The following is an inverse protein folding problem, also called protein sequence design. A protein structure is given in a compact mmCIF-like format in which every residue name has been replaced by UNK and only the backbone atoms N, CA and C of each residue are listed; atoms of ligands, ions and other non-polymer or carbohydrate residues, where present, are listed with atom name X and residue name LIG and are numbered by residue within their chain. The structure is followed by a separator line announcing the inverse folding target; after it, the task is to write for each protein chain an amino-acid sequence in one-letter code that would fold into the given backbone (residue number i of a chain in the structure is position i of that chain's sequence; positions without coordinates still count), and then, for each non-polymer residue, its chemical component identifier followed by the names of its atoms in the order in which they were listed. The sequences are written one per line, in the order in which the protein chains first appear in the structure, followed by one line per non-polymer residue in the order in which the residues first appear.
data_IF_527334798218
#
_entry.id   IF_527334798218
#
_cell.length_a   1.000
_cell.length_b   1.000
_cell.length_c   1.000
_cell.angle_alpha   90.00
_cell.angle_beta   90.00
_cell.angle_gamma   90.00
#
_symmetry.space_group_name_H-M   'P 1'
#
loop_
_entity.id
_entity.type
_entity.pdbx_description
1 polymer ?
#
# COMPACT_ATOMS: atom_id res chain seq x y z
N UNK A 1 -60.49 17.35 -31.40
CA UNK A 1 -59.79 16.55 -32.26
C UNK A 1 -58.28 17.32 -31.88
N UNK A 2 -57.20 16.70 -31.92
CA UNK A 2 -56.09 17.14 -32.32
C UNK A 2 -55.42 18.93 -32.71
N UNK A 3 -54.58 19.39 -31.35
CA UNK A 3 -53.40 20.01 -31.74
C UNK A 3 -52.93 21.16 -32.15
N UNK A 4 -52.03 22.57 -32.23
CA UNK A 4 -51.19 22.32 -32.46
C UNK A 4 -49.98 23.13 -31.82
N UNK A 5 -48.71 23.35 -31.98
CA UNK A 5 -47.28 23.84 -31.95
C UNK A 5 -46.87 22.88 -30.59
N UNK A 6 -45.16 22.78 -30.80
CA UNK A 6 -44.40 22.57 -30.43
C UNK A 6 -44.18 24.13 -29.72
N UNK A 7 -42.94 23.65 -28.77
CA UNK A 7 -42.08 24.37 -28.53
C UNK A 7 -40.71 23.41 -27.33
N UNK A 8 -39.63 23.04 -27.86
CA UNK A 8 -38.54 22.36 -27.59
C UNK A 8 -37.66 23.22 -26.94
N UNK A 9 -36.50 23.01 -26.06
CA UNK A 9 -35.86 23.78 -24.79
C UNK A 9 -36.45 24.60 -23.53
N UNK A 10 -36.24 24.77 -23.19
CA UNK A 10 -34.30 24.10 -22.73
C UNK A 10 -33.89 23.60 -21.38
N UNK A 11 -33.43 22.90 -20.41
CA UNK A 11 -32.85 22.03 -19.57
C UNK A 11 -32.50 23.15 -18.77
N UNK A 12 -33.36 23.67 -17.25
CA UNK A 12 -32.28 24.01 -16.28
C UNK A 12 -31.78 22.96 -15.59
N UNK A 13 -30.70 22.99 -15.46
CA UNK A 13 -29.17 22.77 -14.64
C UNK A 13 -29.67 22.02 -13.57
N UNK A 14 -28.60 20.74 -13.08
CA UNK A 14 -28.74 19.92 -11.93
C UNK A 14 -28.57 21.07 -10.99
N UNK A 15 -29.00 20.88 -9.50
CA UNK A 15 -28.50 21.16 -8.33
C UNK A 15 -28.17 19.98 -7.51
N UNK A 16 -27.06 19.93 -7.54
CA UNK A 16 -26.25 19.05 -6.09
C UNK A 16 -26.71 18.46 -5.65
N UNK A 17 -25.75 16.93 -5.95
CA UNK A 17 -25.85 16.29 -4.37
C UNK A 17 -26.39 15.66 -2.77
N UNK A 18 -27.68 15.71 -3.33
CA UNK A 18 -28.68 15.18 -2.18
C UNK A 18 -28.40 13.86 -1.82
N UNK A 19 -27.57 13.64 -0.82
CA UNK A 19 -27.47 12.67 0.34
C UNK A 19 -28.44 11.61 -0.38
N UNK A 20 -28.44 10.21 -0.62
CA UNK A 20 -28.70 9.06 -0.59
C UNK A 20 -29.46 9.06 0.36
N UNK A 21 -30.46 9.40 0.32
CA UNK A 21 -31.89 9.15 1.39
C UNK A 21 -32.28 7.69 1.03
N UNK A 22 -32.18 6.77 2.11
CA UNK A 22 -32.39 5.38 1.77
C UNK A 22 -33.74 5.27 0.78
N UNK A 23 -34.20 4.68 -0.08
CA UNK A 23 -35.33 4.45 -1.21
C UNK A 23 -35.77 4.54 0.15
N UNK A 24 -37.10 4.93 0.57
CA UNK A 24 -38.41 5.29 1.10
C UNK A 24 -38.93 3.55 0.88
N UNK A 25 -39.03 3.03 1.41
CA UNK A 25 -39.63 1.37 1.14
C UNK A 25 -41.16 1.62 1.48
N UNK A 26 -41.60 1.45 0.72
CA UNK A 26 -43.60 1.20 1.00
C UNK A 26 -43.61 0.51 1.93
N UNK A 27 -43.19 -0.16 2.67
CA UNK A 27 -43.56 -1.55 3.62
C UNK A 27 -42.47 -1.09 4.73
N UNK A 28 -42.46 -0.67 5.79
CA UNK A 28 -41.37 -0.34 7.01
C UNK A 28 -42.24 -1.57 8.18
N UNK A 29 -41.41 -2.00 9.21
CA UNK A 29 -41.27 -2.54 10.20
C UNK A 29 -40.71 -1.97 11.59
N UNK A 30 -41.57 -1.97 12.15
CA UNK A 30 -40.26 -1.27 13.48
C UNK A 30 -39.93 -2.63 14.43
N UNK A 31 -38.15 -2.36 14.29
CA UNK A 31 -37.77 -4.14 15.13
C UNK A 31 -36.95 -3.41 16.15
N UNK A 32 -36.88 -3.60 17.27
CA UNK A 32 -36.11 -3.37 18.75
C UNK A 32 -34.78 -4.44 18.80
N UNK A 33 -34.20 -3.87 18.60
CA UNK A 33 -32.80 -4.34 18.75
C UNK A 33 -31.82 -3.63 20.33
N UNK A 34 -31.05 -4.69 20.39
CA UNK A 34 -30.29 -4.60 21.62
C UNK A 34 -29.26 -3.32 21.08
N UNK A 35 -28.67 -2.25 21.86
CA UNK A 35 -27.66 -1.04 21.38
C UNK A 35 -26.76 -0.87 22.61
N UNK A 36 -25.49 -0.93 22.35
CA UNK A 36 -24.48 -0.74 23.30
C UNK A 36 -23.94 -2.64 23.33
N UNK A 37 -22.75 -2.11 24.64
CA UNK A 37 -21.59 -3.40 24.64
C UNK A 37 -22.44 -3.78 26.22
N UNK A 38 -22.64 -5.07 26.31
CA UNK A 38 -22.99 -6.19 27.63
C UNK A 38 -21.92 -5.86 28.14
N UNK A 39 -22.54 -5.57 29.73
CA UNK A 39 -21.77 -5.07 30.49
C UNK A 39 -21.39 -3.46 31.61
N UNK A 40 -21.99 -2.90 30.22
CA UNK A 40 -21.52 -1.26 30.63
C UNK A 40 -23.68 -0.64 30.28
N UNK A 41 -23.79 -0.55 29.33
CA UNK A 41 -24.90 0.05 28.45
C UNK A 41 -25.58 -0.45 27.44
N UNK A 42 -26.59 -1.68 27.80
CA UNK A 42 -26.99 -2.48 26.98
C UNK A 42 -28.49 -1.73 27.08
N UNK A 43 -28.95 -1.12 26.13
CA UNK A 43 -30.02 -0.25 26.00
C UNK A 43 -30.69 -1.11 24.82
N UNK A 44 -32.45 -1.24 24.44
CA UNK A 44 -33.12 -1.02 23.59
C UNK A 44 -33.55 -0.12 22.57
N UNK A 45 -33.25 -0.08 21.32
CA UNK A 45 -33.62 1.05 20.14
C UNK A 45 -34.50 0.31 19.49
N UNK A 46 -35.17 1.12 19.11
CA UNK A 46 -36.60 0.91 17.77
C UNK A 46 -35.69 1.75 16.93
N UNK A 47 -35.42 0.74 15.80
CA UNK A 47 -35.24 0.95 14.73
C UNK A 47 -36.72 0.67 13.05
N UNK A 48 -36.77 1.97 12.43
CA UNK A 48 -37.64 1.36 11.14
C UNK A 48 -36.70 0.84 10.60
N UNK A 49 -37.24 -0.56 9.89
CA UNK A 49 -36.35 -1.20 9.37
C UNK A 49 -36.95 -1.52 7.83
N UNK A 50 -36.62 -2.20 6.79
CA UNK A 50 -37.16 -2.86 5.67
C UNK A 50 -37.99 -3.66 5.89
N UNK A 51 -38.98 -3.63 5.06
CA UNK A 51 -39.97 -5.24 5.48
C UNK A 51 -39.25 -6.28 4.73
N UNK A 52 -38.34 -6.22 3.67
CA UNK A 52 -37.53 -8.00 2.92
C UNK A 52 -36.19 -7.60 3.66
N UNK A 53 -35.65 -6.50 4.95
CA UNK A 53 -34.64 -6.94 5.34
C UNK A 53 -34.84 -8.53 6.17
N UNK A 54 -33.84 -9.08 6.58
CA UNK A 54 -33.68 -10.48 7.04
C UNK A 54 -33.49 -10.01 8.47
N UNK A 55 -34.19 -10.87 8.94
CA UNK A 55 -34.71 -11.14 10.61
C UNK A 55 -32.68 -11.00 11.09
N UNK A 56 -32.68 -10.08 12.13
CA UNK A 56 -31.34 -10.21 12.76
C UNK A 56 -30.95 -11.67 13.07
N UNK A 57 -29.74 -11.82 13.21
CA UNK A 57 -29.32 -13.77 13.28
C UNK A 57 -29.58 -13.76 14.83
N UNK A 58 -30.39 -14.89 15.36
CA UNK A 58 -30.58 -15.50 17.22
C UNK A 58 -28.81 -14.98 17.82
N UNK A 59 -29.63 -14.91 18.98
CA UNK A 59 -28.40 -15.32 19.81
C UNK A 59 -27.35 -16.23 19.71
N UNK A 60 -26.07 -15.84 19.81
CA UNK A 60 -24.67 -17.16 19.45
C UNK A 60 -25.05 -18.43 19.88
N UNK A 61 -25.99 -18.67 21.06
CA UNK A 61 -26.07 -20.00 21.71
C UNK A 61 -27.18 -21.03 20.50
N UNK A 62 -27.91 -20.04 19.79
CA UNK A 62 -28.72 -20.47 19.52
C UNK A 62 -28.79 -20.78 17.38
N UNK A 63 -27.17 -20.23 17.82
CA UNK A 63 -26.50 -20.47 15.92
C UNK A 63 -25.84 -21.62 16.17
N UNK A 64 -25.66 -22.27 14.60
CA UNK A 64 -24.85 -23.98 14.40
C UNK A 64 -23.04 -23.45 14.76
N UNK A 65 -22.94 -22.25 13.86
CA UNK A 65 -21.69 -21.77 13.44
C UNK A 65 -21.42 -20.75 14.49
N UNK A 66 -21.88 -19.84 14.10
CA UNK A 66 -21.15 -18.12 14.89
C UNK A 66 -21.24 -18.06 16.49
N UNK A 67 -19.52 -18.02 17.00
CA UNK A 67 -20.31 -18.05 18.48
C UNK A 67 -19.66 -19.66 19.05
N UNK A 68 -19.30 -20.02 18.03
CA UNK A 68 -19.18 -21.93 18.65
C UNK A 68 -17.81 -22.36 18.30
N UNK A 69 -16.89 -22.72 19.29
CA UNK A 69 -16.14 -23.49 19.44
C UNK A 69 -15.84 -24.32 18.37
N UNK A 70 -15.26 -23.71 17.00
CA UNK A 70 -15.02 -24.56 15.99
C UNK A 70 -13.58 -25.01 15.64
N UNK A 71 -13.35 -26.09 15.33
CA UNK A 71 -12.14 -26.93 14.59
C UNK A 71 -11.39 -26.08 13.58
N UNK A 72 -10.17 -25.35 13.54
CA UNK A 72 -9.67 -24.99 12.60
C UNK A 72 -9.34 -25.44 11.58
N UNK A 73 -9.63 -25.37 10.14
CA UNK A 73 -9.62 -25.93 9.13
C UNK A 73 -8.17 -26.31 8.88
N UNK A 74 -7.39 -25.49 8.83
CA UNK A 74 -5.66 -25.32 8.69
C UNK A 74 -4.91 -26.08 9.66
N UNK A 75 -5.94 -26.49 10.75
CA UNK A 75 -4.89 -26.53 11.99
C UNK A 75 -3.93 -27.76 12.01
N UNK A 76 -4.78 -28.75 11.54
CA UNK A 76 -3.98 -30.17 11.39
C UNK A 76 -2.93 -29.80 10.69
N UNK A 77 -2.44 -29.19 9.39
CA UNK A 77 -1.37 -29.31 8.58
C UNK A 77 -0.39 -28.16 8.93
N UNK A 78 -1.17 -27.29 9.89
CA UNK A 78 0.44 -26.10 10.55
C UNK A 78 1.08 -27.03 11.46
N UNK A 79 0.21 -28.23 12.62
CA UNK A 79 0.49 -28.44 13.53
C UNK A 79 1.35 -29.93 12.94
N UNK A 80 1.51 -30.82 11.78
CA UNK A 80 1.67 -31.75 11.18
C UNK A 80 3.19 -31.22 10.86
N UNK A 81 3.29 -30.06 10.11
CA UNK A 81 3.84 -29.94 9.03
C UNK A 81 3.63 -30.30 7.50
N UNK A 82 2.70 -30.68 7.24
CA UNK A 82 2.18 -30.78 6.04
C UNK A 82 1.57 -29.41 5.31
N UNK A 83 1.86 -28.51 6.02
CA UNK A 83 1.06 -27.46 5.45
C UNK A 83 2.07 -27.01 4.87
N UNK A 84 2.35 -26.21 3.16
CA UNK A 84 3.31 -25.87 2.45
C UNK A 84 3.54 -24.72 2.77
N UNK A 85 4.43 -23.47 2.29
CA UNK A 85 4.62 -22.20 2.36
C UNK A 85 5.34 -22.14 0.84
N UNK A 86 5.62 -21.27 0.98
CA UNK A 86 6.30 -20.11 -0.23
C UNK A 86 7.64 -20.67 -0.33
N UNK A 87 8.40 -20.80 0.93
CA UNK A 87 9.49 -21.27 1.30
C UNK A 87 10.19 -22.77 0.94
N UNK A 88 8.87 -23.59 0.75
CA UNK A 88 8.88 -25.11 0.61
C UNK A 88 8.96 -25.30 -1.00
N UNK A 89 8.42 -24.41 -1.72
CA UNK A 89 8.08 -24.71 -2.83
C UNK A 89 9.36 -24.66 -3.60
N UNK A 90 9.58 -25.95 -4.67
CA UNK A 90 11.12 -25.69 -5.33
C UNK A 90 10.52 -26.10 -6.65
N UNK A 91 10.90 -25.85 -7.45
CA UNK A 91 10.70 -25.47 -9.30
C UNK A 91 11.83 -25.39 -10.08
N UNK A 92 11.93 -26.82 -10.72
CA UNK A 92 12.63 -26.82 -12.08
C UNK A 92 13.34 -25.44 -12.24
N UNK A 93 14.74 -24.98 -12.45
CA UNK A 93 15.56 -23.85 -13.07
C UNK A 93 14.95 -22.68 -11.69
N UNK A 94 14.84 -22.92 -10.31
CA UNK A 94 14.11 -21.85 -10.04
C UNK A 94 15.56 -21.04 -9.51
N UNK A 95 15.58 -19.72 -9.77
CA UNK A 95 16.23 -18.83 -8.82
C UNK A 95 16.48 -18.24 -7.61
N UNK A 96 17.13 -18.31 -6.79
CA UNK A 96 17.41 -17.63 -5.26
C UNK A 96 17.26 -16.06 -5.51
N UNK A 97 16.71 -15.09 -5.32
CA UNK A 97 16.78 -13.62 -5.20
C UNK A 97 17.34 -13.07 -3.84
N UNK A 98 18.83 -12.33 -3.57
CA UNK A 98 19.35 -11.65 -2.63
C UNK A 98 19.06 -9.92 -2.63
N UNK A 99 18.04 -9.29 -2.46
CA UNK A 99 18.79 -8.04 -1.89
C UNK A 99 19.89 -7.40 -1.47
N UNK A 100 20.95 -6.65 -1.65
CA UNK A 100 21.85 -5.65 -1.22
C UNK A 100 20.74 -4.12 -0.80
N UNK A 101 21.06 -4.18 0.69
CA UNK A 101 19.87 -3.14 1.68
C UNK A 101 21.27 -2.34 1.77
N UNK A 102 20.82 -0.54 2.03
CA UNK A 102 20.83 0.21 2.64
C UNK A 102 21.05 0.10 4.18
N UNK A 103 22.80 0.35 4.60
CA UNK A 103 22.92 -0.02 5.88
C UNK A 103 22.69 1.51 7.01
N UNK A 104 22.58 2.40 6.08
CA UNK A 104 22.47 3.53 6.15
C UNK A 104 21.05 4.80 6.32
N UNK A 105 20.35 5.53 7.16
CA UNK A 105 19.39 5.92 7.38
C UNK A 105 18.84 6.89 6.60
N UNK A 106 20.03 7.51 5.86
CA UNK A 106 19.90 8.56 4.89
C UNK A 106 21.05 8.95 4.56
N UNK A 107 21.26 8.55 2.56
CA UNK A 107 22.26 8.61 2.12
C UNK A 107 22.00 8.87 0.48
N UNK A 108 23.36 9.47 -0.08
CA UNK A 108 23.13 9.41 -1.51
C UNK A 108 24.21 8.33 -2.19
N UNK A 109 24.03 7.59 -2.86
CA UNK A 109 24.95 6.60 -3.34
C UNK A 109 26.12 7.63 -4.22
N UNK A 110 27.25 7.48 -4.15
CA UNK A 110 27.99 8.24 -4.50
C UNK A 110 28.88 7.14 -6.29
N UNK A 111 28.78 6.01 -5.85
CA UNK A 111 29.79 5.18 -6.34
C UNK A 111 28.96 3.62 -6.48
N UNK A 112 28.67 2.66 -7.47
CA UNK A 112 27.88 1.42 -7.39
C UNK A 112 29.18 0.39 -8.35
N UNK A 113 29.33 -0.48 -8.13
CA UNK A 113 30.04 -1.83 -8.43
C UNK A 113 29.46 -3.00 -8.58
N UNK A 114 28.94 -3.75 -9.59
CA UNK A 114 28.54 -4.90 -9.23
C UNK A 114 28.94 -5.82 -10.00
N UNK A 115 30.29 -5.25 -10.75
CA UNK A 115 30.66 -5.63 -11.87
C UNK A 115 31.68 -7.40 -11.11
N UNK A 116 31.74 -7.57 -10.10
CA UNK A 116 32.24 -8.77 -9.44
C UNK A 116 31.13 -9.66 -9.27
N UNK A 117 29.71 -9.24 -8.35
CA UNK A 117 29.05 -10.09 -8.20
C UNK A 117 28.51 -10.79 -9.81
N UNK A 118 28.43 -10.22 -11.06
CA UNK A 118 27.80 -10.55 -12.40
C UNK A 118 28.72 -11.45 -12.59
N UNK A 119 30.10 -11.88 -12.19
CA UNK A 119 30.88 -12.66 -13.00
C UNK A 119 31.11 -13.92 -11.68
N UNK A 120 30.50 -13.76 -10.44
CA UNK A 120 30.25 -14.92 -9.40
C UNK A 120 29.57 -16.38 -10.15
N UNK A 121 30.05 -17.40 -10.23
CA UNK A 121 29.77 -18.30 -10.21
C UNK A 121 28.35 -18.88 -9.76
N UNK A 122 27.28 -18.69 -11.16
CA UNK A 122 25.90 -19.62 -10.24
C UNK A 122 25.17 -18.21 -10.47
N UNK A 123 25.55 -17.53 -10.89
CA UNK A 123 24.45 -15.71 -10.22
C UNK A 123 24.58 -15.54 -12.40
N UNK A 124 23.18 -15.00 -12.31
CA UNK A 124 22.33 -15.48 -13.70
C UNK A 124 21.69 -13.46 -13.79
N UNK A 125 21.63 -12.99 -12.65
CA UNK A 125 21.06 -11.38 -12.84
C UNK A 125 21.79 -10.88 -11.60
N UNK A 126 22.11 -9.14 -12.06
CA UNK A 126 22.21 -8.46 -11.01
C UNK A 126 21.90 -7.24 -11.70
N UNK A 127 20.54 -6.96 -10.61
CA UNK A 127 19.76 -5.74 -11.07
C UNK A 127 19.83 -4.74 -10.03
N UNK A 128 19.90 -3.48 -10.65
CA UNK A 128 20.07 -2.32 -9.56
C UNK A 128 18.54 -1.66 -9.67
N UNK A 129 18.06 -1.41 -8.78
CA UNK A 129 16.94 -0.54 -8.50
C UNK A 129 17.57 1.13 -8.99
N UNK A 130 16.14 1.52 -9.99
CA UNK A 130 16.62 3.05 -9.46
C UNK A 130 15.30 3.48 -8.80
N UNK A 131 15.13 5.30 -8.90
CA UNK A 131 14.33 5.65 -8.51
C UNK A 131 13.10 6.51 -9.10
N UNK A 132 11.96 5.60 -9.16
CA UNK A 132 11.02 6.61 -9.91
C UNK A 132 9.99 7.38 -8.99
N UNK A 133 10.05 8.80 -9.19
CA UNK A 133 9.20 9.76 -8.23
C UNK A 133 8.09 9.19 -8.29
N UNK A 134 7.22 8.89 -7.42
CA UNK A 134 6.31 8.60 -6.79
C UNK A 134 5.41 7.32 -6.34
N UNK A 135 6.80 6.16 -5.96
CA UNK A 135 6.14 5.06 -5.15
C UNK A 135 7.51 4.29 -6.07
N UNK A 136 7.21 2.96 -5.20
CA UNK A 136 7.75 1.77 -5.73
C UNK A 136 7.32 1.04 -6.70
N UNK A 137 6.97 1.70 -8.21
CA UNK A 137 6.79 0.65 -9.01
C UNK A 137 7.81 0.85 -10.57
N UNK A 138 8.50 0.45 -10.57
CA UNK A 138 9.45 0.37 -11.91
C UNK A 138 8.02 -0.50 -12.98
N UNK A 139 8.49 0.51 -13.81
CA UNK A 139 7.23 0.02 -14.90
C UNK A 139 8.62 -0.90 -15.76
N UNK A 140 8.48 -1.72 -16.18
CA UNK A 140 9.53 -3.07 -16.95
C UNK A 140 10.12 -2.00 -17.90
N UNK A 141 11.89 -2.22 -17.88
CA UNK A 141 12.65 -1.93 -18.55
C UNK A 141 13.65 -2.93 -18.61
N UNK A 142 13.01 -4.32 -19.14
CA UNK A 142 13.66 -5.27 -19.30
C UNK A 142 14.99 -5.54 -20.29
N UNK A 143 15.78 -4.54 -20.58
CA UNK A 143 17.23 -4.05 -20.79
C UNK A 143 18.34 -4.38 -19.87
N UNK A 144 18.99 -5.34 -20.24
CA UNK A 144 20.43 -5.36 -19.13
C UNK A 144 21.45 -4.54 -19.85
N UNK A 145 21.16 -3.27 -18.94
CA UNK A 145 22.32 -2.17 -18.55
C UNK A 145 23.53 -3.29 -18.97
N UNK A 146 24.67 -2.56 -20.27
CA UNK A 146 26.34 -3.17 -19.83
C UNK A 146 26.43 -1.93 -18.53
N UNK A 147 27.47 -3.43 -18.03
CA UNK A 147 28.31 -2.82 -16.77
C UNK A 147 28.97 -1.41 -16.87
N UNK A 148 28.66 -0.18 -17.65
CA UNK A 148 29.62 0.66 -17.36
C UNK A 148 28.98 2.13 -17.26
N UNK A 149 29.03 2.58 -15.96
CA UNK A 149 28.50 3.80 -15.18
C UNK A 149 26.62 3.53 -14.93
N UNK A 150 26.35 3.18 -13.54
CA UNK A 150 25.07 3.70 -13.41
C UNK A 150 25.01 5.19 -13.46
N UNK A 151 23.81 5.91 -14.18
CA UNK A 151 23.47 6.97 -13.90
C UNK A 151 23.66 7.33 -12.64
N UNK A 152 24.36 8.17 -11.55
CA UNK A 152 23.96 8.32 -10.27
C UNK A 152 22.60 9.01 -9.63
N UNK A 153 22.84 9.79 -10.70
CA UNK A 153 21.32 10.60 -10.32
C UNK A 153 20.24 9.75 -10.45
N UNK A 154 20.30 8.68 -11.21
CA UNK A 154 18.90 8.15 -11.61
C UNK A 154 18.83 6.43 -10.49
N UNK A 155 20.00 6.65 -9.37
CA UNK A 155 19.82 5.80 -8.11
C UNK A 155 19.31 6.63 -6.97
N UNK A 156 18.28 5.69 -6.27
CA UNK A 156 17.65 6.13 -5.25
C UNK A 156 18.40 6.76 -4.40
N UNK A 157 17.78 7.81 -3.92
CA UNK A 157 18.29 8.60 -2.04
C UNK A 157 17.48 7.64 -1.50
N UNK A 158 18.78 7.03 -0.38
CA UNK A 158 18.32 6.42 0.72
C UNK A 158 17.74 7.08 1.34
N UNK A 159 16.41 6.53 1.87
CA UNK A 159 15.32 7.48 3.27
C UNK A 159 15.60 6.07 4.44
N UNK A 160 16.02 5.01 4.33
CA UNK A 160 15.60 4.17 5.66
C UNK A 160 16.61 3.13 5.92
N UNK A 161 17.30 2.11 6.38
CA UNK A 161 17.89 1.60 6.79
C UNK A 161 17.27 -0.03 6.43
N UNK A 162 18.21 -0.62 5.27
CA UNK A 162 17.25 -2.02 4.82
C UNK A 162 16.80 -1.35 3.31
N UNK A 163 16.66 -0.33 3.04
CA UNK A 163 15.88 0.33 1.82
C UNK A 163 17.17 -0.81 0.75
N UNK A 164 16.10 -1.27 -0.27
CA UNK A 164 16.94 -2.03 -1.11
C UNK A 164 17.34 -0.98 -2.20
N UNK A 165 18.51 -1.82 -2.76
CA UNK A 165 19.67 -0.92 -3.82
C UNK A 165 19.70 -1.78 -5.09
N UNK A 166 20.29 -3.25 -5.14
CA UNK A 166 19.86 -3.81 -5.81
C UNK A 166 19.48 -5.19 -5.44
N UNK A 167 19.12 -6.01 -6.45
CA UNK A 167 19.08 -7.31 -6.36
C UNK A 167 19.51 -8.30 -7.00
N UNK A 168 20.51 -9.79 -6.64
CA UNK A 168 21.19 -10.65 -7.18
C UNK A 168 19.86 -12.16 -7.44
N UNK A 169 20.37 -12.28 -8.61
CA UNK A 169 19.66 -13.97 -8.82
C UNK A 169 20.39 -14.71 -9.03
N UNK A 170 20.41 -15.75 -8.05
CA UNK A 170 21.83 -17.14 -8.28
C UNK A 170 20.95 -18.56 -8.51
N UNK A 171 21.82 -19.43 -8.25
CA UNK A 171 21.42 -20.81 -8.64
C UNK A 171 21.12 -21.00 -6.89
N UNK A 172 21.51 -20.90 -6.22
CA UNK A 172 21.19 -21.21 -4.26
C UNK A 172 21.27 -19.96 -3.45
N UNK A 173 20.57 -20.11 -2.26
CA UNK A 173 20.38 -18.83 -1.89
C UNK A 173 21.92 -18.54 -1.25
N UNK A 174 22.89 -19.79 -1.43
CA UNK A 174 24.19 -19.37 -0.79
C UNK A 174 24.89 -18.62 -1.70
N UNK A 175 24.71 -19.07 -3.02
CA UNK A 175 25.77 -17.97 -4.06
C UNK A 175 25.27 -16.69 -3.99
N UNK A 176 23.46 -16.59 -4.27
CA UNK A 176 22.79 -15.16 -4.23
C UNK A 176 23.48 -14.14 -2.48
N UNK A 177 24.26 -14.95 -1.75
CA UNK A 177 24.09 -14.23 -0.37
C UNK A 177 26.04 -13.75 -0.32
N UNK A 178 26.69 -14.99 -1.07
CA UNK A 178 27.93 -14.34 -1.24
C UNK A 178 28.45 -13.11 -2.46
N UNK A 179 27.56 -13.42 -3.65
CA UNK A 179 27.66 -12.51 -4.91
C UNK A 179 27.54 -11.05 -4.33
N UNK A 180 25.71 -11.22 -3.09
CA UNK A 180 25.50 -9.45 -3.24
C UNK A 180 26.62 -8.94 -1.83
N UNK A 181 27.55 -9.85 -1.23
CA UNK A 181 28.42 -9.13 -0.49
C UNK A 181 29.60 -8.73 -1.40
N UNK A 182 29.86 -8.99 -2.59
CA UNK A 182 30.69 -8.38 -3.44
C UNK A 182 30.41 -6.69 -4.50
N UNK A 183 29.22 -6.50 -3.96
CA UNK A 183 29.07 -5.53 -4.55
C UNK A 183 29.19 -4.37 -3.52
N UNK A 184 30.03 -3.38 -4.11
CA UNK A 184 31.02 -2.05 -3.73
C UNK A 184 29.64 -0.74 -4.01
N UNK A 185 29.94 -0.14 -2.44
CA UNK A 185 29.05 0.79 -2.59
C UNK A 185 29.17 1.70 -1.78
N UNK A 186 29.64 3.22 -2.60
CA UNK A 186 30.03 3.99 -1.37
C UNK A 186 29.13 5.02 -1.38
N UNK A 187 28.98 5.62 -0.41
CA UNK A 187 27.86 6.50 0.46
C UNK A 187 28.31 7.72 0.69
N UNK A 188 27.21 9.12 0.41
CA UNK A 188 27.11 9.89 1.16
C UNK A 188 26.00 10.43 2.50
N UNK A 189 27.03 9.90 3.59
CA UNK A 189 25.88 10.46 4.66
C UNK A 189 25.24 11.95 4.71
N UNK A 190 23.72 11.65 5.27
CA UNK A 190 23.58 12.77 5.24
C UNK A 190 22.62 12.97 6.16
N UNK A 191 22.00 14.12 7.01
CA UNK A 191 21.30 14.67 8.31
C UNK A 191 20.47 13.70 8.05
N UNK A 192 19.75 13.29 9.28
CA UNK A 192 18.79 12.52 9.38
C UNK A 192 17.83 12.64 10.95
N UNK A 193 17.06 12.39 10.88
CA UNK A 193 15.74 12.54 11.95
C UNK A 193 15.12 11.26 12.28
N UNK A 194 15.01 10.75 13.66
CA UNK A 194 14.41 9.78 14.02
C UNK A 194 13.18 9.92 14.74
N UNK A 195 12.61 11.00 15.20
CA UNK A 195 11.63 11.38 16.03
C UNK A 195 11.07 12.88 15.60
N UNK A 196 9.34 12.26 15.59
CA UNK A 196 8.53 12.84 14.70
C UNK A 196 8.39 14.54 14.93
N UNK A 197 8.97 15.04 16.45
CA UNK A 197 8.63 16.21 16.91
C UNK A 197 9.95 16.98 16.22
N UNK A 198 11.34 16.39 16.18
CA UNK A 198 12.21 17.24 15.71
C UNK A 198 11.98 17.07 13.90
N UNK A 199 11.19 16.32 13.59
CA UNK A 199 10.91 16.22 11.74
C UNK A 199 9.84 17.08 11.47
N UNK A 200 9.58 17.88 12.36
CA UNK A 200 7.96 18.72 11.98
C UNK A 200 9.02 19.96 12.10
N UNK A 201 10.06 20.37 13.00
CA UNK A 201 10.61 21.87 13.07
C UNK A 201 10.94 22.28 12.07
N UNK A 202 11.21 23.30 11.72
CA UNK A 202 11.98 24.01 10.84
C UNK A 202 13.41 24.11 10.69
N UNK A 203 13.66 23.25 9.93
CA UNK A 203 14.82 23.33 9.24
C UNK A 203 15.55 21.96 9.40
N UNK A 204 14.09 20.71 9.88
CA UNK A 204 14.70 19.55 9.92
C UNK A 204 15.29 19.00 8.54
N UNK A 205 15.92 18.09 8.17
CA UNK A 205 16.97 17.33 7.08
C UNK A 205 15.58 17.20 6.53
N UNK A 206 15.52 17.43 5.23
CA UNK A 206 15.05 17.27 3.94
C UNK A 206 14.58 15.82 3.60
N UNK A 207 13.51 14.45 3.22
CA UNK A 207 13.88 13.51 3.34
C UNK A 207 13.72 13.31 1.41
N UNK A 208 12.46 13.89 0.99
CA UNK A 208 11.75 14.53 0.01
C UNK A 208 12.47 15.72 -0.43
N UNK A 209 13.58 15.99 -1.55
CA UNK A 209 13.93 17.10 -2.11
C UNK A 209 13.04 17.61 -3.32
N UNK A 210 12.62 16.54 -3.91
CA UNK A 210 11.67 16.68 -4.86
C UNK A 210 9.95 16.79 -4.57
N UNK A 211 9.30 17.70 -5.55
CA UNK A 211 7.75 18.05 -5.64
C UNK A 211 7.16 16.72 -5.90
N UNK A 212 6.43 16.00 -5.16
CA UNK A 212 5.36 14.61 -5.93
C UNK A 212 3.98 15.00 -6.49
N UNK A 213 3.80 15.12 -7.39
CA UNK A 213 2.78 14.83 -7.44
C UNK A 213 1.56 14.05 -7.12
N UNK A 214 1.01 13.44 -6.21
CA UNK A 214 0.05 12.60 -5.64
C UNK A 214 -0.77 12.04 -6.94
N UNK A 215 -0.72 11.21 -7.84
CA UNK A 215 -1.92 10.96 -8.48
C UNK A 215 -2.26 9.81 -8.09
N UNK A 216 -3.90 9.75 -7.23
CA UNK A 216 -3.86 9.16 -6.17
C UNK A 216 -4.16 7.90 -6.68
N UNK A 217 -3.61 6.92 -6.57
CA UNK A 217 -3.81 5.38 -7.09
C UNK A 217 -5.18 4.56 -6.85
N UNK A 218 -5.86 3.55 -7.39
CA UNK A 218 -7.40 2.94 -6.88
C UNK A 218 -7.25 2.45 -5.59
N UNK A 219 -6.64 2.51 -4.53
CA UNK A 219 -6.93 2.00 -3.56
C UNK A 219 -7.12 2.98 -2.21
N UNK A 220 -6.54 4.27 -2.88
CA UNK A 220 -6.35 5.44 -1.67
C UNK A 220 -7.79 6.14 -1.57
N UNK A 221 -8.51 6.02 -0.76
CA UNK A 221 -10.30 6.33 -0.14
C UNK A 221 -9.53 7.95 0.22
N UNK A 222 -9.71 8.75 -0.72
CA UNK A 222 -10.15 10.04 -0.66
C UNK A 222 -8.89 11.19 -1.09
N UNK A 223 -8.18 11.15 -1.80
CA UNK A 223 -7.21 11.86 -2.37
C UNK A 223 -8.48 12.54 -3.87
N UNK A 224 -8.92 13.84 -3.50
CA UNK A 224 -9.92 14.13 -4.28
C UNK A 224 -8.86 15.12 -5.35
N UNK A 225 -7.47 15.57 -5.07
CA UNK A 225 -6.84 16.19 -5.89
C UNK A 225 -5.47 15.81 -6.34
N UNK A 226 -4.62 16.11 -6.76
CA UNK A 226 -3.31 15.87 -6.89
C UNK A 226 -2.47 17.11 -6.01
N UNK A 227 -2.37 16.79 -4.86
CA UNK A 227 -1.29 17.93 -3.70
C UNK A 227 -0.20 17.90 -4.50
N UNK A 228 0.29 19.24 -4.48
CA UNK A 228 1.65 19.13 -4.69
C UNK A 228 2.26 19.18 -3.10
N UNK A 229 3.07 17.73 -3.04
CA UNK A 229 3.89 17.34 -1.77
C UNK A 229 5.04 17.88 -2.07
N UNK A 230 5.73 19.12 -0.95
CA UNK A 230 6.72 19.19 -1.02
C UNK A 230 7.54 19.36 0.76
N UNK A 231 8.49 18.55 0.44
CA UNK A 231 9.37 18.39 1.64
C UNK A 231 9.05 17.24 2.37
N UNK A 232 8.47 17.29 3.72
CA UNK A 232 8.65 15.92 4.40
C UNK A 232 7.16 16.31 4.85
N UNK A 233 6.41 17.33 4.63
CA UNK A 233 4.91 16.71 4.63
C UNK A 233 4.48 16.28 3.71
N UNK A 234 3.52 15.41 3.99
CA UNK A 234 3.22 14.75 2.98
C UNK A 234 1.41 13.96 3.14
N UNK A 235 0.44 14.09 2.79
CA UNK A 235 -1.19 13.57 3.12
C UNK A 235 -1.86 14.76 2.63
N UNK A 236 -2.94 14.52 2.76
CA UNK A 236 -4.16 15.37 2.91
C UNK A 236 -3.76 16.91 3.90
N UNK A 237 -3.50 17.92 3.28
CA UNK A 237 -3.33 19.20 3.89
C UNK A 237 -4.68 19.39 4.13
N UNK A 238 -5.01 19.90 5.27
CA UNK A 238 -6.15 20.87 6.11
C UNK A 238 -6.31 21.91 5.47
N UNK A 239 -6.14 21.97 4.44
CA UNK A 239 -6.95 23.21 3.20
C UNK A 239 -8.67 23.18 3.36
N UNK A 240 -8.72 23.97 4.13
CA UNK A 240 -10.14 24.75 4.52
C UNK A 240 -11.33 23.72 4.53
N UNK A 241 -11.40 22.39 5.22
CA UNK A 241 -12.89 21.78 5.40
C UNK A 241 -13.66 22.82 6.25
N UNK A 242 -13.62 23.75 6.62
CA UNK A 242 -14.29 24.99 7.18
C UNK A 242 -13.59 26.58 6.21
N UNK A 243 -14.69 27.05 5.39
CA UNK A 243 -14.92 28.49 4.90
C UNK A 243 -15.27 29.32 6.71
N UNK A 244 -14.78 30.20 6.81
CA UNK A 244 -15.00 31.01 8.17
C UNK A 244 -13.39 31.67 8.84
#
# INVERSE_FOLDING_TARGET
MANPNKKKVVLPVAPDTKTHAPAKHLYSKKVKLPYGVPGHDLTEMEREVSIDEPPALPINEKLNVIGKRTKRVDAIYKVTGAAKYTADIKLPGMLYGKFLRSPHPHARIKSLDVSAARRFPGVHAVHVLKMEPGGSVERESGHDVPAETYNLDELPLLRYVGQPIAAVAAESQYIANEAAKLIKVEYETKPFVLELDKARKKGAPIVFEEVIKDEGNEGDVGVQAAEEQKGNLRGPTTGSFLGG
#
